data_IF_462324008845
#
_entry.id   IF_462324008845
#
_cell.length_a   1.000
_cell.length_b   1.000
_cell.length_c   1.000
_cell.angle_alpha   90.00
_cell.angle_beta   90.00
_cell.angle_gamma   90.00
#
_symmetry.space_group_name_H-M   'P 1'
#
loop_
_entity.id
_entity.type
_entity.pdbx_description
1 polymer ?
#
# COMPACT_ATOMS: atom_id res chain seq x y z
N UNK A 1 32.28 16.66 7.85
CA UNK A 1 31.37 17.24 7.59
C UNK A 1 31.60 18.44 6.51
N UNK A 2 30.78 19.04 5.61
CA UNK A 2 31.39 20.04 4.32
C UNK A 2 31.44 21.28 4.67
N UNK A 3 30.64 21.95 6.16
CA UNK A 3 30.23 23.41 6.52
C UNK A 3 29.50 23.93 5.71
N UNK A 4 28.75 23.15 5.02
CA UNK A 4 27.38 23.90 4.65
C UNK A 4 25.91 23.41 5.45
N UNK A 5 25.45 24.13 5.70
CA UNK A 5 24.48 24.65 6.38
C UNK A 5 23.22 23.65 5.78
N UNK A 6 22.84 22.34 6.21
CA UNK A 6 21.52 21.69 5.91
C UNK A 6 20.11 22.29 5.74
N UNK A 7 19.62 22.62 4.74
CA UNK A 7 17.82 22.93 4.88
C UNK A 7 17.06 21.61 4.88
N UNK A 8 16.75 21.63 6.18
CA UNK A 8 15.72 20.91 6.66
C UNK A 8 14.46 21.17 5.72
N UNK A 9 13.97 21.81 5.65
CA UNK A 9 12.72 22.17 4.79
C UNK A 9 12.94 22.05 3.42
N UNK A 10 13.87 22.12 2.66
CA UNK A 10 13.78 21.42 1.27
C UNK A 10 14.57 20.40 1.09
N UNK A 11 14.84 19.32 2.24
CA UNK A 11 15.52 18.29 2.33
C UNK A 11 13.75 17.59 2.30
N UNK A 12 12.97 17.72 3.20
CA UNK A 12 11.76 17.38 3.72
C UNK A 12 11.04 17.01 2.26
N UNK A 13 10.80 18.69 1.77
CA UNK A 13 10.58 18.71 0.72
C UNK A 13 10.90 17.86 -0.84
N UNK A 14 12.23 17.73 -0.80
CA UNK A 14 12.46 16.98 -1.73
C UNK A 14 12.45 15.16 -1.34
N UNK A 15 12.38 15.30 -0.16
CA UNK A 15 11.79 13.59 0.46
C UNK A 15 10.16 13.55 -0.26
N UNK A 16 9.39 14.09 0.18
CA UNK A 16 8.10 14.10 -0.68
C UNK A 16 7.85 14.20 -2.18
N UNK A 17 8.53 14.87 -2.44
CA UNK A 17 8.69 14.79 -4.27
C UNK A 17 9.01 13.29 -4.75
N UNK A 18 10.05 12.73 -4.38
CA UNK A 18 10.75 11.41 -4.60
C UNK A 18 9.87 10.49 -4.39
N UNK A 19 9.02 10.81 -3.42
CA UNK A 19 7.86 9.18 -2.85
C UNK A 19 6.73 9.43 -3.72
N UNK A 20 6.49 10.87 -4.40
CA UNK A 20 5.23 10.77 -5.22
C UNK A 20 5.62 10.31 -6.49
N UNK A 21 6.87 10.72 -6.71
CA UNK A 21 7.46 10.03 -8.05
C UNK A 21 7.15 8.86 -7.90
N UNK A 22 8.17 7.86 -7.35
CA UNK A 22 7.54 6.30 -7.01
C UNK A 22 6.25 6.30 -7.30
N UNK A 23 5.06 6.84 -6.68
CA UNK A 23 3.86 5.89 -6.15
C UNK A 23 3.23 6.55 -8.27
N UNK A 24 3.42 7.64 -8.82
CA UNK A 24 3.02 7.39 -10.15
C UNK A 24 3.61 6.52 -11.01
N UNK A 25 4.57 6.04 -11.11
CA UNK A 25 5.86 5.35 -11.93
C UNK A 25 5.17 3.79 -11.48
N UNK A 26 4.92 3.67 -10.05
CA UNK A 26 4.61 2.17 -9.61
C UNK A 26 3.38 2.37 -9.89
N UNK A 27 2.52 2.67 -9.99
CA UNK A 27 0.88 2.40 -10.15
C UNK A 27 0.85 2.08 -11.82
N UNK A 28 1.56 2.43 -12.54
CA UNK A 28 1.57 1.88 -14.17
C UNK A 28 2.32 0.28 -14.19
N UNK A 29 3.09 0.49 -13.56
CA UNK A 29 3.78 -0.68 -13.35
C UNK A 29 2.86 -1.86 -12.95
N UNK A 30 1.92 -1.51 -11.85
CA UNK A 30 1.59 -3.08 -11.12
C UNK A 30 -0.22 -3.18 -11.65
N UNK A 31 -0.70 -2.56 -12.50
CA UNK A 31 -1.94 -2.05 -13.08
C UNK A 31 -1.76 -3.46 -14.63
N UNK A 32 -0.26 -3.34 -14.55
CA UNK A 32 -0.15 -4.64 -16.11
C UNK A 32 0.49 -5.94 -15.30
N UNK A 33 -0.18 -6.92 -14.79
CA UNK A 33 0.48 -8.15 -14.45
C UNK A 33 1.11 -8.95 -15.23
N UNK A 34 2.27 -8.73 -15.65
CA UNK A 34 3.12 -9.39 -16.38
C UNK A 34 3.84 -10.32 -15.67
N UNK A 35 3.39 -11.91 -15.71
CA UNK A 35 4.41 -13.34 -15.53
C UNK A 35 5.71 -13.10 -15.20
N UNK A 36 6.16 -12.64 -16.18
CA UNK A 36 7.51 -12.52 -16.66
C UNK A 36 8.24 -11.30 -16.13
N UNK A 37 7.72 -10.43 -15.37
CA UNK A 37 8.02 -9.42 -14.42
C UNK A 37 8.32 -9.86 -12.89
N UNK A 38 8.69 -9.23 -11.75
CA UNK A 38 9.18 -9.46 -10.89
C UNK A 38 7.45 -9.04 -9.83
N UNK A 39 6.34 -9.54 -10.20
CA UNK A 39 4.93 -8.64 -9.64
C UNK A 39 5.01 -8.67 -8.23
N UNK A 40 5.56 -9.92 -7.00
CA UNK A 40 5.56 -9.48 -5.91
C UNK A 40 6.29 -8.77 -5.51
N UNK A 41 7.87 -8.23 -5.97
CA UNK A 41 8.44 -6.78 -5.66
C UNK A 41 8.10 -5.86 -6.28
N UNK A 42 7.24 -5.64 -7.18
CA UNK A 42 6.61 -4.45 -7.87
C UNK A 42 5.59 -4.16 -6.86
N UNK A 43 4.47 -4.97 -6.45
CA UNK A 43 3.56 -4.96 -5.67
C UNK A 43 3.83 -4.39 -4.24
N UNK A 44 5.40 -4.90 -3.88
CA UNK A 44 5.54 -4.76 -2.38
C UNK A 44 6.46 -2.99 -2.43
N UNK A 45 6.92 -3.07 -3.79
CA UNK A 45 7.60 -1.14 -3.41
C UNK A 45 6.27 -0.22 -3.55
N UNK A 46 4.80 -0.85 -4.64
CA UNK A 46 4.16 0.25 -4.44
C UNK A 46 3.58 0.22 -3.36
N UNK A 47 2.97 -0.22 -2.77
CA UNK A 47 2.17 -0.73 -1.29
C UNK A 47 3.05 -0.07 -0.49
N UNK A 48 4.34 0.06 -0.65
CA UNK A 48 5.06 1.08 0.84
C UNK A 48 5.04 2.00 0.05
N UNK A 49 5.82 2.31 -0.86
CA UNK A 49 5.62 3.97 -1.52
C UNK A 49 4.45 4.46 -1.16
N UNK A 50 2.97 3.95 -1.67
CA UNK A 50 1.69 4.47 -1.09
C UNK A 50 1.78 4.92 0.52
N UNK A 51 2.23 4.34 1.02
CA UNK A 51 2.18 4.87 2.76
C UNK A 51 3.50 5.77 3.24
N UNK A 52 4.18 5.24 2.28
CA UNK A 52 5.93 6.09 2.76
C UNK A 52 5.70 8.12 2.25
N UNK A 53 4.63 7.60 0.84
CA UNK A 53 4.29 8.99 0.15
C UNK A 53 3.32 9.76 1.22
N UNK A 54 3.06 9.36 2.18
CA UNK A 54 1.57 9.74 3.06
C UNK A 54 2.35 10.41 4.26
N UNK A 55 3.58 9.89 4.67
CA UNK A 55 4.30 10.03 6.23
C UNK A 55 5.29 10.84 5.18
N UNK A 56 5.93 11.07 4.56
CA UNK A 56 6.50 12.37 3.92
C UNK A 56 6.04 13.52 3.94
N UNK A 57 4.25 13.47 3.35
CA UNK A 57 3.68 14.73 3.59
C UNK A 57 3.31 15.33 4.52
N UNK A 58 2.73 14.11 5.51
CA UNK A 58 2.89 14.64 6.94
C UNK A 58 3.76 15.48 7.63
N UNK A 59 5.15 14.51 7.36
CA UNK A 59 6.30 15.07 7.98
C UNK A 59 6.75 16.63 7.70
N UNK A 60 6.26 16.81 6.65
CA UNK A 60 6.64 18.26 5.48
C UNK A 60 5.28 19.29 5.59
N UNK A 61 4.33 18.77 6.43
CA UNK A 61 2.88 19.38 6.78
C UNK A 61 3.52 19.87 8.34
N UNK A 62 4.16 19.60 8.51
CA UNK A 62 4.26 19.14 10.31
C UNK A 62 2.80 18.44 11.33
N UNK A 63 2.28 17.67 10.60
CA UNK A 63 1.57 16.79 11.15
C UNK A 63 1.50 15.59 11.41
N UNK A 64 0.77 14.97 12.82
CA UNK A 64 0.70 13.54 13.02
C UNK A 64 0.28 12.71 12.23
N UNK A 65 0.35 11.08 11.29
CA UNK A 65 -1.30 10.37 11.24
C UNK A 65 -0.92 9.58 12.25
N UNK A 66 -2.54 8.99 12.70
CA UNK A 66 -3.00 7.98 13.36
C UNK A 66 -2.99 6.38 12.53
N UNK A 67 -2.31 5.44 12.79
CA UNK A 67 -2.11 4.37 12.24
C UNK A 67 -3.72 3.67 12.68
N UNK A 68 -4.50 3.27 11.61
CA UNK A 68 -5.52 2.73 11.84
C UNK A 68 -5.74 0.75 12.09
N UNK A 69 -6.97 1.24 12.91
CA UNK A 69 -6.93 -0.29 13.19
C UNK A 69 -7.23 -1.35 11.94
N UNK A 70 -6.71 -2.57 12.46
CA UNK A 70 -7.06 -3.41 11.07
C UNK A 70 -8.14 -4.51 11.31
N UNK A 71 -9.10 -4.51 10.38
CA UNK A 71 -10.42 -5.46 10.86
C UNK A 71 -9.14 -7.09 11.73
N UNK A 72 -10.17 -7.53 13.27
CA UNK A 72 -10.07 -8.78 13.46
C UNK A 72 -10.86 -9.70 12.37
N UNK A 73 -10.32 -10.39 11.63
CA UNK A 73 -10.80 -11.80 10.85
C UNK A 73 -11.03 -12.97 11.52
N UNK A 74 -11.31 -13.24 12.34
CA UNK A 74 -11.02 -14.99 12.53
C UNK A 74 -10.82 -15.63 11.92
N UNK A 75 -9.85 -16.40 12.34
CA UNK A 75 -9.18 -17.95 11.12
C UNK A 75 -10.13 -18.72 11.08
N UNK A 76 -10.43 -18.90 9.60
CA UNK A 76 -10.98 -19.70 8.72
C UNK A 76 -10.66 -21.42 8.74
N UNK A 77 -11.12 -22.27 8.43
CA UNK A 77 -10.67 -23.67 7.90
C UNK A 77 -9.71 -23.38 6.78
N UNK A 78 -8.64 -24.50 6.79
CA UNK A 78 -7.87 -24.32 5.66
C UNK A 78 -8.55 -24.12 4.45
N UNK A 79 -7.66 -23.39 3.41
CA UNK A 79 -7.93 -22.78 2.37
C UNK A 79 -7.43 -23.63 1.32
N UNK A 80 -7.63 -23.99 -0.24
CA UNK A 80 -7.04 -24.22 -1.12
C UNK A 80 -5.88 -23.21 -1.23
N UNK A 81 -5.94 -21.88 -0.95
CA UNK A 81 -4.74 -20.89 -0.89
C UNK A 81 -4.02 -21.47 0.00
N UNK A 82 -4.04 -21.68 1.29
CA UNK A 82 -2.98 -22.69 2.22
C UNK A 82 -2.17 -24.15 1.63
N UNK A 83 -3.16 -24.90 1.11
CA UNK A 83 -2.37 -25.95 0.42
C UNK A 83 -1.38 -25.65 -0.83
N UNK A 84 -2.01 -24.61 -1.62
CA UNK A 84 -1.22 -24.60 -2.58
C UNK A 84 0.31 -23.69 -2.26
N UNK A 85 0.11 -22.96 -0.96
CA UNK A 85 1.31 -22.65 -0.29
C UNK A 85 2.17 -23.26 0.53
N UNK A 86 1.60 -23.93 0.91
CA UNK A 86 2.25 -25.39 1.38
C UNK A 86 3.15 -26.10 0.80
N UNK A 87 2.80 -26.49 -0.49
CA UNK A 87 2.67 -27.44 -1.01
C UNK A 87 4.16 -26.44 -1.82
N UNK A 88 4.27 -25.75 -2.54
CA UNK A 88 4.73 -24.59 -3.25
C UNK A 88 6.25 -24.68 -1.91
N UNK A 89 6.26 -24.04 -0.62
CA UNK A 89 7.32 -23.98 0.18
C UNK A 89 7.81 -25.20 1.23
N UNK A 90 6.96 -26.48 0.96
CA UNK A 90 7.75 -27.59 1.65
C UNK A 90 7.95 -28.78 0.79
N UNK A 91 7.01 -29.02 -0.64
CA UNK A 91 7.58 -29.48 -1.64
C UNK A 91 8.28 -29.45 -2.73
N UNK A 92 7.95 -28.29 -3.10
CA UNK A 92 8.53 -27.60 -4.57
C UNK A 92 9.41 -27.08 -4.71
N UNK A 93 9.64 -25.97 -3.83
CA UNK A 93 10.45 -25.04 -3.61
C UNK A 93 12.07 -25.59 -2.81
N UNK A 94 12.52 -26.55 -2.70
CA UNK A 94 13.02 -27.28 -2.02
C UNK A 94 13.48 -28.58 -3.29
N UNK A 95 12.66 -28.70 -4.45
CA UNK A 95 13.04 -29.46 -5.61
C UNK A 95 13.98 -29.14 -6.61
N UNK A 96 13.82 -27.29 -6.62
CA UNK A 96 13.56 -26.57 -7.86
C UNK A 96 15.37 -26.08 -7.80
N UNK A 97 15.96 -26.17 -8.97
CA UNK A 97 17.36 -25.95 -9.16
C UNK A 97 17.25 -24.53 -9.83
N UNK A 98 18.49 -23.56 -9.23
CA UNK A 98 18.71 -22.61 -10.50
C UNK A 98 18.25 -21.24 -9.97
N UNK A 99 18.82 -20.19 -9.63
CA UNK A 99 18.11 -19.19 -8.94
C UNK A 99 16.89 -17.99 -9.24
N UNK A 100 16.53 -18.30 -10.66
CA UNK A 100 15.56 -17.66 -11.37
C UNK A 100 14.36 -18.82 -11.20
N UNK A 101 14.77 -19.74 -11.41
CA UNK A 101 13.15 -20.83 -10.84
C UNK A 101 13.06 -21.24 -9.71
N UNK A 102 13.97 -20.74 -8.78
CA UNK A 102 13.77 -20.91 -7.27
C UNK A 102 12.97 -19.69 -6.86
N UNK A 103 13.39 -18.46 -7.18
CA UNK A 103 13.20 -17.35 -7.13
C UNK A 103 11.64 -17.09 -7.31
N UNK A 104 11.27 -17.27 -8.49
CA UNK A 104 9.79 -17.54 -9.04
C UNK A 104 8.54 -18.46 -8.56
N UNK A 105 9.20 -19.88 -7.84
CA UNK A 105 8.72 -20.64 -7.20
C UNK A 105 8.04 -19.83 -5.47
N UNK A 106 9.61 -19.17 -4.96
CA UNK A 106 9.04 -18.30 -3.81
C UNK A 106 8.29 -16.93 -3.97
N UNK A 107 8.40 -16.45 -5.09
CA UNK A 107 7.43 -15.16 -5.14
C UNK A 107 5.90 -15.70 -5.65
N UNK A 108 5.40 -17.07 -6.32
CA UNK A 108 4.56 -17.46 -6.43
C UNK A 108 3.82 -18.18 -5.20
N UNK A 109 4.17 -18.82 -3.84
CA UNK A 109 4.18 -18.91 -2.88
C UNK A 109 3.63 -17.61 -2.05
N UNK A 110 4.26 -16.56 -2.22
CA UNK A 110 4.33 -15.38 -1.68
C UNK A 110 3.15 -14.66 -2.09
N UNK A 111 2.76 -14.77 -3.49
CA UNK A 111 1.41 -14.62 -4.13
C UNK A 111 0.09 -15.15 -3.97
N UNK A 112 0.55 -16.43 -3.71
CA UNK A 112 -0.75 -17.55 -3.12
C UNK A 112 -1.18 -17.40 -1.55
N UNK A 113 -0.42 -16.72 -0.58
CA UNK A 113 -0.50 -16.32 0.95
C UNK A 113 -1.08 -14.92 0.46
N UNK A 114 -0.71 -14.14 -0.16
CA UNK A 114 -1.38 -12.68 -0.72
C UNK A 114 -2.94 -12.58 -0.95
N UNK A 115 -3.48 -13.92 -1.58
CA UNK A 115 -4.68 -14.28 -2.66
C UNK A 115 -5.32 -14.68 -1.43
N UNK A 116 -4.63 -15.37 -0.59
CA UNK A 116 -5.58 -16.14 0.64
C UNK A 116 -6.03 -15.15 2.03
N UNK A 117 -5.54 -14.37 1.76
CA UNK A 117 -5.82 -12.25 2.72
C UNK A 117 -6.50 -11.90 1.92
N UNK A 118 -6.39 -11.67 1.30
CA UNK A 118 -7.44 -10.90 -0.07
C UNK A 118 -8.79 -11.36 0.11
N UNK A 119 -8.40 -12.58 0.00
CA UNK A 119 -10.23 -13.44 -0.25
C UNK A 119 -10.49 -13.28 1.13
N UNK A 120 -10.18 -13.61 2.26
CA UNK A 120 -11.14 -13.67 3.48
C UNK A 120 -11.31 -12.46 4.43
N UNK A 121 -9.56 -11.25 4.46
CA UNK A 121 -10.08 -10.05 4.91
C UNK A 121 -10.36 -8.95 3.80
N UNK A 122 -10.23 -9.07 2.34
CA UNK A 122 -10.55 -7.96 1.36
C UNK A 122 -11.83 -7.21 1.62
N UNK A 123 -12.93 -8.29 2.34
CA UNK A 123 -14.25 -7.72 2.15
C UNK A 123 -14.44 -7.06 3.20
N UNK A 124 -13.91 -6.95 4.30
CA UNK A 124 -13.96 -6.51 5.41
C UNK A 124 -12.59 -5.29 5.38
N UNK A 125 -12.28 -5.19 4.69
CA UNK A 125 -11.24 -3.82 4.66
C UNK A 125 -11.81 -3.10 3.61
N UNK A 126 -12.79 -3.54 2.64
CA UNK A 126 -13.27 -2.89 1.65
C UNK A 126 -14.60 -2.33 2.08
N UNK A 127 -15.27 -2.92 3.08
CA UNK A 127 -16.46 -2.46 3.98
C UNK A 127 -16.08 -1.36 4.54
N UNK A 128 -15.01 -1.13 5.54
CA UNK A 128 -14.66 0.00 6.04
C UNK A 128 -14.00 0.86 5.45
N UNK A 129 -13.41 0.83 4.37
CA UNK A 129 -13.08 1.86 3.12
C UNK A 129 -13.73 3.02 2.55
N UNK A 130 -15.42 1.97 2.09
CA UNK A 130 -16.45 2.55 2.14
C UNK A 130 -16.96 3.20 2.88
N UNK A 131 -17.09 2.67 4.34
CA UNK A 131 -17.37 3.79 5.04
C UNK A 131 -16.78 4.97 5.57
N UNK A 132 -15.71 5.02 5.23
CA UNK A 132 -14.80 6.02 5.59
C UNK A 132 -14.67 7.36 4.31
N UNK A 133 -14.75 6.58 2.77
CA UNK A 133 -15.04 7.59 1.96
C UNK A 133 -16.46 8.09 2.23
N UNK A 134 -17.47 7.48 2.24
CA UNK A 134 -18.52 7.78 2.41
C UNK A 134 -19.15 8.94 3.61
N UNK A 135 -17.88 8.95 4.48
CA UNK A 135 -17.90 10.13 5.39
C UNK A 135 -17.22 11.40 5.01
N UNK A 136 -16.05 10.77 4.31
CA UNK A 136 -14.88 11.81 3.59
C UNK A 136 -15.86 12.69 2.46
N UNK A 137 -16.44 12.20 1.94
CA UNK A 137 -17.41 12.63 0.22
C UNK A 137 -18.51 13.57 1.13
N UNK A 138 -19.32 12.88 2.12
CA UNK A 138 -20.63 13.21 2.29
C UNK A 138 -21.71 12.55 2.07
N UNK A 139 -21.46 11.49 0.88
CA UNK A 139 -22.34 10.68 0.12
C UNK A 139 -22.07 9.05 0.00
N UNK A 140 -22.99 8.43 0.18
CA UNK A 140 -22.99 7.28 0.41
C UNK A 140 -21.94 6.83 -0.89
N UNK A 141 -21.00 5.92 -0.36
CA UNK A 141 -20.29 4.78 -1.30
C UNK A 141 -20.33 3.36 -1.10
N UNK A 142 -20.60 2.83 -1.84
CA UNK A 142 -21.06 1.42 -2.07
C UNK A 142 -19.75 0.16 -3.39
N UNK A 143 -19.57 1.10 -3.70
CA UNK A 143 -18.13 0.95 -4.43
C UNK A 143 -16.59 1.71 -4.82
N UNK A 144 -16.16 1.03 -4.06
CA UNK A 144 -14.49 1.60 -4.12
C UNK A 144 -13.91 2.49 -5.52
N UNK A 145 -13.42 1.70 -6.67
CA UNK A 145 -13.50 2.10 -8.01
C UNK A 145 -14.14 3.80 -8.00
N UNK A 146 -15.80 3.63 -7.93
CA UNK A 146 -16.62 5.29 -7.96
C UNK A 146 -16.35 6.00 -7.72
N UNK A 147 -16.32 5.73 -5.52
CA UNK A 147 -16.10 6.51 -4.91
C UNK A 147 -14.43 7.57 -5.17
N UNK A 148 -13.50 6.41 -5.42
CA UNK A 148 -12.24 7.03 -5.50
C UNK A 148 -12.30 7.97 -7.05
N UNK A 149 -13.26 7.33 -8.18
CA UNK A 149 -12.99 8.71 -8.79
C UNK A 149 -13.37 9.94 -8.53
N UNK A 150 -15.11 9.57 -8.06
CA UNK A 150 -15.49 11.26 -7.56
C UNK A 150 -14.22 11.90 -6.64
N UNK A 151 -13.92 11.47 -5.48
CA UNK A 151 -12.50 11.97 -4.71
C UNK A 151 -11.62 12.72 -5.81
N UNK A 152 -11.06 11.87 -6.85
CA UNK A 152 -10.19 12.61 -7.76
C UNK A 152 -10.90 13.71 -8.84
N UNK A 153 -12.22 14.01 -8.88
CA UNK A 153 -12.98 14.77 -9.83
C UNK A 153 -12.85 16.00 -8.90
N UNK A 154 -13.12 15.55 -7.16
CA UNK A 154 -13.34 16.92 -6.19
C UNK A 154 -12.06 17.42 -6.17
N UNK A 155 -10.89 16.63 -5.86
CA UNK A 155 -9.30 17.49 -6.17
C UNK A 155 -8.87 18.11 -7.29
N UNK A 156 -9.45 17.61 -8.83
CA UNK A 156 -9.29 18.59 -9.40
C UNK A 156 -9.82 19.49 -9.41
N UNK A 157 -10.95 19.95 -8.58
CA UNK A 157 -11.96 20.97 -9.05
C UNK A 157 -11.51 22.36 -7.85
N UNK A 158 -10.54 23.00 -8.19
CA UNK A 158 -9.65 23.77 -6.73
C UNK A 158 -11.10 25.06 -6.38
N UNK A 159 -12.62 24.75 -6.91
CA UNK A 159 -13.25 25.36 -6.38
C UNK A 159 -14.65 24.34 -4.85
N UNK A 160 -14.02 23.62 -5.61
CA UNK A 160 -14.86 22.58 -4.37
C UNK A 160 -13.96 22.02 -3.33
N UNK A 161 -12.64 21.95 -3.75
CA UNK A 161 -11.68 21.73 -2.87
C UNK A 161 -12.04 22.32 -1.13
N UNK A 162 -12.49 23.33 -1.47
CA UNK A 162 -12.89 24.32 0.06
C UNK A 162 -13.42 23.65 0.69
N UNK A 163 -14.58 22.24 0.42
CA UNK A 163 -15.27 21.57 1.14
C UNK A 163 -14.46 20.67 1.99
N UNK A 164 -13.55 19.64 1.32
CA UNK A 164 -12.94 18.52 1.92
C UNK A 164 -11.32 19.37 2.02
N UNK A 165 -11.30 19.53 3.52
CA UNK A 165 -9.29 19.58 4.02
C UNK A 165 -8.13 18.56 3.21
N UNK A 166 -7.32 19.03 2.96
CA UNK A 166 -6.09 18.63 2.29
C UNK A 166 -5.85 17.23 3.64
N UNK A 167 -5.89 17.49 4.30
CA UNK A 167 -5.52 17.13 5.50
C UNK A 167 -6.38 16.02 5.87
N UNK A 168 -7.63 15.79 5.81
CA UNK A 168 -9.06 14.81 5.73
C UNK A 168 -8.16 14.01 4.29
N UNK A 169 -8.11 14.36 3.09
CA UNK A 169 -8.26 13.82 2.58
C UNK A 169 -6.17 13.02 2.73
N UNK A 170 -5.73 13.53 2.94
CA UNK A 170 -3.87 13.21 3.75
C UNK A 170 -4.42 11.83 4.52
N UNK A 171 -5.14 12.26 5.43
CA UNK A 171 -5.31 11.32 6.80
C UNK A 171 -5.96 9.79 6.48
N UNK A 172 -7.23 10.19 5.47
CA UNK A 172 -8.06 9.08 4.44
C UNK A 172 -7.09 8.14 3.78
N UNK A 173 -6.38 8.45 2.60
CA UNK A 173 -5.01 7.83 2.05
C UNK A 173 -3.88 7.53 2.74
N UNK A 174 -3.43 8.08 3.99
CA UNK A 174 -2.86 7.48 4.45
C UNK A 174 -3.95 5.76 5.57
N UNK A 175 -4.34 6.09 6.04
CA UNK A 175 -5.34 4.96 6.69
C UNK A 175 -5.14 3.74 5.70
N UNK A 176 -5.90 4.03 4.51
CA UNK A 176 -6.28 3.40 3.32
C UNK A 176 -4.57 2.64 2.98
N UNK A 177 -3.68 3.30 2.56
CA UNK A 177 -2.52 2.94 2.60
C UNK A 177 -1.81 2.04 3.42
N UNK A 178 -1.88 2.10 5.13
CA UNK A 178 -1.97 1.22 5.96
C UNK A 178 -2.45 -0.18 5.88
N UNK A 179 -3.71 0.00 5.47
CA UNK A 179 -4.80 -1.37 5.80
C UNK A 179 -4.42 -2.31 4.58
N UNK A 180 -4.05 -1.75 2.91
CA UNK A 180 -3.37 -2.32 2.47
C UNK A 180 -2.29 -2.92 2.32
N UNK A 181 -1.06 -2.28 3.32
CA UNK A 181 0.09 -2.75 3.37
C UNK A 181 0.04 -3.79 4.26
N UNK A 182 -1.04 -4.00 5.51
CA UNK A 182 -1.36 -5.01 6.41
C UNK A 182 -2.23 -6.40 5.48
N UNK A 183 -3.18 -5.68 4.66
CA UNK A 183 -3.84 -6.47 3.71
C UNK A 183 -2.37 -7.62 3.05
N UNK A 184 -1.59 -7.10 2.51
CA UNK A 184 -0.55 -7.46 1.47
C UNK A 184 0.44 -7.95 2.43
N UNK A 185 0.24 -8.40 3.62
CA UNK A 185 1.33 -8.13 4.38
C UNK A 185 2.42 -9.42 3.97
N UNK A 186 2.04 -10.78 3.21
CA UNK A 186 3.29 -11.43 2.74
C UNK A 186 4.17 -10.83 1.73
N UNK A 187 3.34 -9.95 0.68
CA UNK A 187 4.46 -9.22 -0.03
C UNK A 187 5.00 -8.58 0.31
N UNK A 188 4.86 -7.52 1.61
CA UNK A 188 5.47 -6.41 2.22
C UNK A 188 6.56 -7.19 3.11
N UNK A 189 6.59 -8.18 3.04
CA UNK A 189 7.31 -8.78 4.50
C UNK A 189 8.76 -9.00 3.41
N UNK A 190 8.64 -9.34 2.10
CA UNK A 190 9.93 -8.68 1.21
C UNK A 190 10.82 -7.40 1.77
N UNK A 191 10.56 -6.69 2.71
CA UNK A 191 11.29 -5.67 2.69
C UNK A 191 10.62 -5.07 4.32
N UNK A 192 11.06 -5.80 5.16
CA UNK A 192 10.05 -5.66 6.56
C UNK A 192 10.87 -4.55 7.16
N UNK A 193 9.79 -3.49 7.99
CA UNK A 193 10.22 -2.43 8.71
C UNK A 193 11.16 -1.03 7.87
N UNK A 194 10.23 -1.05 6.71
CA UNK A 194 10.71 0.40 6.04
C UNK A 194 9.89 1.25 6.72
N UNK A 195 10.70 2.08 7.04
CA UNK A 195 10.18 3.66 7.42
C UNK A 195 10.68 4.86 7.06
N UNK A 196 10.31 6.07 7.23
CA UNK A 196 11.02 7.10 7.12
C UNK A 196 11.96 8.02 8.41
N UNK A 197 13.05 7.70 8.48
CA UNK A 197 13.50 8.47 9.58
C UNK A 197 13.20 9.93 9.47
N UNK A 198 13.13 10.53 10.44
CA UNK A 198 12.84 11.93 11.31
C UNK A 198 14.46 12.51 11.00
N UNK A 199 14.22 13.85 10.18
CA UNK A 199 16.07 14.25 9.75
C UNK A 199 15.15 15.33 11.06
N UNK A 200 15.53 15.28 11.81
CA UNK A 200 16.20 16.23 13.21
C UNK A 200 16.93 17.38 12.81
#
# INVERSE_FOLDING_TARGET
MSGIAVDVTKVKYYCAHLYIRSVIALAAITEHLDPHNPVALNLAYRILNDRLTCEAIADAMGVTLERPAFPDVAAGPTSLYDVVAANLRTEVLPAVTGDFARNRAEMAAVLTETLERLHRIGPAVAAIECAELTELLGMSVTDMPAGLRTLDALLRNESEVSEVSELAVLRYLYRRAVRTEELYAPVVRLFPAMCIRPID
#
